data_IF_798699190332
#
_entry.id   IF_798699190332
#
_cell.length_a   1.000
_cell.length_b   1.000
_cell.length_c   1.000
_cell.angle_alpha   90.00
_cell.angle_beta   90.00
_cell.angle_gamma   90.00
#
_symmetry.space_group_name_H-M   'P 1'
#
loop_
_entity.id
_entity.type
_entity.pdbx_description
1 polymer ?
#
# COMPACT_ATOMS: atom_id res chain seq x y z
N UNK A 1 -15.48 -1.12 -13.48
CA UNK A 1 -14.31 -0.71 -13.89
C UNK A 1 -13.39 0.22 -13.33
N UNK A 2 -14.21 1.65 -12.81
CA UNK A 2 -12.90 2.11 -11.36
C UNK A 2 -12.21 1.63 -10.69
N UNK A 3 -12.64 0.90 -9.91
CA UNK A 3 -11.70 -0.05 -9.06
C UNK A 3 -10.38 -0.40 -9.48
N UNK A 4 -10.99 -1.57 -10.98
CA UNK A 4 -9.53 -2.00 -11.17
C UNK A 4 -8.76 -1.14 -11.72
N UNK A 5 -8.99 0.56 -12.49
CA UNK A 5 -8.46 0.89 -13.38
C UNK A 5 -7.67 1.67 -12.05
N UNK A 6 -8.14 1.72 -11.05
CA UNK A 6 -7.44 2.74 -9.77
C UNK A 6 -6.57 1.49 -8.92
N UNK A 7 -6.45 0.76 -8.95
CA UNK A 7 -5.70 -0.52 -8.15
C UNK A 7 -4.57 -0.91 -9.14
N UNK A 8 -4.69 -0.57 -10.52
CA UNK A 8 -3.78 -0.64 -11.48
C UNK A 8 -2.79 0.31 -11.64
N UNK A 9 -3.45 1.43 -11.52
CA UNK A 9 -2.81 2.88 -11.46
C UNK A 9 -1.70 2.63 -9.85
N UNK A 10 -2.63 2.56 -8.83
CA UNK A 10 -2.18 2.69 -7.76
C UNK A 10 -1.03 1.63 -7.36
N UNK A 11 -1.04 0.17 -8.28
CA UNK A 11 0.29 -0.67 -8.34
C UNK A 11 1.56 -0.07 -8.71
N UNK A 12 1.22 0.52 -9.75
CA UNK A 12 1.91 1.27 -10.72
C UNK A 12 2.78 2.34 -10.58
N UNK A 13 2.46 3.00 -9.24
CA UNK A 13 2.91 4.31 -8.71
C UNK A 13 3.67 3.98 -7.21
N UNK A 14 3.42 2.47 -6.53
CA UNK A 14 4.22 1.90 -5.64
C UNK A 14 5.21 1.40 -6.31
N UNK A 15 5.59 1.36 -7.86
CA UNK A 15 6.79 0.71 -8.63
C UNK A 15 6.80 -0.71 -8.02
N UNK A 16 5.88 -1.32 -7.99
CA UNK A 16 5.74 -2.51 -7.66
C UNK A 16 5.39 -3.57 -8.56
N UNK A 17 6.10 -4.96 -8.94
CA UNK A 17 6.02 -6.11 -9.82
C UNK A 17 4.47 -6.09 -10.13
N UNK A 18 4.17 -6.22 -10.72
CA UNK A 18 4.37 -6.23 -12.16
C UNK A 18 5.29 -5.09 -12.92
N UNK A 19 5.27 -4.09 -12.39
CA UNK A 19 5.64 -2.87 -13.09
C UNK A 19 7.01 -2.76 -12.45
N UNK A 20 8.14 -2.56 -13.35
CA UNK A 20 9.56 -1.80 -12.89
C UNK A 20 9.74 -1.13 -12.08
N UNK A 21 10.37 -1.95 -11.09
CA UNK A 21 11.20 -1.08 -9.57
C UNK A 21 12.38 -0.22 -10.27
N UNK A 22 12.70 1.01 -10.46
CA UNK A 22 13.84 1.65 -10.40
C UNK A 22 15.23 1.23 -9.36
N UNK A 23 14.92 0.18 -8.75
CA UNK A 23 15.81 -0.34 -7.75
C UNK A 23 16.30 -1.56 -7.83
N UNK A 24 15.45 -1.94 -9.19
CA UNK A 24 16.14 -3.44 -9.98
C UNK A 24 17.60 -3.13 -10.27
N UNK A 25 18.45 -4.21 -9.53
CA UNK A 25 19.95 -4.18 -9.87
C UNK A 25 20.33 -4.75 -11.33
N UNK A 26 19.64 -4.67 -12.02
CA UNK A 26 19.88 -5.23 -13.58
C UNK A 26 19.38 -3.94 -14.57
N UNK A 27 18.79 -2.66 -13.86
CA UNK A 27 18.57 -1.58 -14.59
C UNK A 27 19.83 -0.54 -14.06
N UNK A 28 20.21 0.71 -15.36
CA UNK A 28 21.57 0.99 -15.40
C UNK A 28 22.09 2.14 -14.26
N UNK A 29 21.31 2.26 -13.19
CA UNK A 29 21.56 3.07 -12.36
C UNK A 29 20.51 2.51 -10.86
N UNK A 30 20.79 1.72 -9.91
CA UNK A 30 20.29 2.11 -9.01
C UNK A 30 20.85 3.06 -7.29
N UNK A 31 20.17 4.21 -8.30
CA UNK A 31 21.01 5.40 -8.07
C UNK A 31 21.02 5.59 -6.50
N UNK A 32 19.78 5.84 -6.13
CA UNK A 32 19.68 6.07 -4.87
C UNK A 32 20.93 5.51 -3.61
N UNK A 33 20.67 3.93 -4.19
CA UNK A 33 21.09 2.67 -3.35
C UNK A 33 22.46 2.90 -3.07
N UNK A 34 23.58 3.27 -4.77
CA UNK A 34 24.73 3.84 -4.91
C UNK A 34 25.04 5.06 -4.03
N UNK A 35 24.37 5.82 -4.43
CA UNK A 35 25.03 7.23 -4.10
C UNK A 35 24.51 7.74 -2.65
N UNK A 36 23.29 7.67 -1.80
CA UNK A 36 23.58 7.45 -0.32
C UNK A 36 23.96 6.28 0.27
N UNK A 37 23.93 7.30 1.98
CA UNK A 37 24.92 6.48 3.05
C UNK A 37 23.90 6.74 4.36
N UNK A 38 23.74 6.04 5.09
CA UNK A 38 23.42 6.12 6.46
C UNK A 38 21.94 6.24 6.63
N UNK A 39 21.60 7.09 7.49
CA UNK A 39 20.21 7.99 7.35
C UNK A 39 19.26 8.53 6.48
N UNK A 40 20.37 9.10 5.08
CA UNK A 40 19.06 9.15 4.46
C UNK A 40 18.97 8.12 3.26
N UNK A 41 19.83 7.10 3.03
CA UNK A 41 19.49 5.53 2.25
C UNK A 41 18.12 5.32 3.42
N UNK A 42 18.16 4.95 4.54
CA UNK A 42 16.79 4.50 5.47
C UNK A 42 15.24 5.94 5.24
N UNK A 43 15.78 6.83 4.74
CA UNK A 43 14.65 7.71 4.25
C UNK A 43 14.07 7.50 3.17
N UNK A 44 14.77 6.94 2.07
CA UNK A 44 14.06 6.98 0.84
C UNK A 44 13.51 5.41 0.81
N UNK A 45 13.94 4.32 1.70
CA UNK A 45 12.65 3.21 2.03
C UNK A 45 11.89 3.54 2.86
N UNK A 46 11.78 4.54 3.89
CA UNK A 46 11.11 4.87 4.51
C UNK A 46 10.04 5.46 3.85
N UNK A 47 10.33 6.36 2.43
CA UNK A 47 9.07 6.88 1.72
C UNK A 47 8.70 5.92 0.80
N UNK A 48 9.00 5.42 -0.27
CA UNK A 48 8.77 3.86 -0.60
C UNK A 48 7.50 2.93 -0.19
N UNK A 49 8.28 2.65 1.33
CA UNK A 49 6.87 2.28 1.76
C UNK A 49 5.77 3.06 2.54
N UNK A 50 5.94 4.33 2.92
CA UNK A 50 5.10 5.52 3.06
C UNK A 50 3.96 5.42 1.95
N UNK A 51 4.36 5.42 0.53
CA UNK A 51 4.03 5.29 -0.67
C UNK A 51 2.92 3.98 -1.03
N UNK A 52 3.73 3.19 -0.59
CA UNK A 52 2.81 1.36 -0.45
C UNK A 52 1.65 1.83 0.51
N UNK A 53 2.49 2.21 1.58
CA UNK A 53 1.18 2.27 2.95
C UNK A 53 -0.15 3.46 2.74
N UNK A 54 -0.05 4.71 1.52
CA UNK A 54 -1.12 5.65 1.74
C UNK A 54 -1.62 4.98 0.45
N UNK A 55 -1.50 4.49 -0.67
CA UNK A 55 -2.12 4.03 -1.67
C UNK A 55 -3.03 2.30 -1.26
N UNK A 56 -2.85 1.82 -0.32
CA UNK A 56 -3.63 0.91 -0.07
C UNK A 56 -4.28 1.56 0.92
N UNK A 57 -4.19 2.67 1.69
CA UNK A 57 -4.99 3.67 2.62
C UNK A 57 -6.13 3.75 1.83
N UNK A 58 -5.89 4.68 0.18
CA UNK A 58 -6.87 5.36 -0.84
C UNK A 58 -7.41 3.88 -1.07
N UNK A 59 -7.31 3.09 -1.72
CA UNK A 59 -7.91 2.05 -1.77
C UNK A 59 -9.03 1.54 -1.01
N UNK A 60 -8.78 1.10 0.22
CA UNK A 60 -9.58 0.91 1.30
C UNK A 60 -10.77 1.64 1.68
N UNK A 61 -10.16 2.97 1.50
CA UNK A 61 -11.23 3.97 1.91
C UNK A 61 -12.36 4.39 0.77
N UNK A 62 -11.65 4.11 -0.34
CA UNK A 62 -12.61 4.59 -1.55
C UNK A 62 -13.56 3.75 -2.28
N UNK A 63 -12.70 2.23 -1.78
CA UNK A 63 -13.32 1.05 -2.59
C UNK A 63 -13.88 -0.09 -1.20
N UNK A 64 -13.28 -0.10 -0.39
CA UNK A 64 -13.88 -1.37 0.73
C UNK A 64 -14.53 -0.52 1.64
N UNK A 65 -14.93 0.00 1.75
CA UNK A 65 -15.87 0.95 2.54
C UNK A 65 -15.44 1.79 3.59
N UNK A 66 -14.31 1.81 4.30
CA UNK A 66 -13.15 2.87 4.72
C UNK A 66 -13.40 2.68 5.76
N UNK A 67 -14.17 3.63 7.06
CA UNK A 67 -14.46 2.99 8.39
C UNK A 67 -15.93 2.51 8.79
N UNK A 68 -16.70 2.74 8.11
CA UNK A 68 -17.84 2.33 8.01
C UNK A 68 -17.95 0.87 7.40
N UNK A 69 -17.64 -0.15 8.27
CA UNK A 69 -18.14 -1.71 7.70
C UNK A 69 -19.32 -1.98 7.81
N UNK A 70 -20.09 -2.16 6.81
CA UNK A 70 -21.13 -2.40 6.80
C UNK A 70 -21.59 -3.66 7.32
N UNK A 71 -20.54 -4.10 8.20
CA UNK A 71 -21.27 -5.08 8.86
C UNK A 71 -21.96 -4.54 10.55
N UNK A 72 -23.24 -5.07 10.47
CA UNK A 72 -24.02 -4.31 11.68
C UNK A 72 -23.06 -4.25 13.03
N UNK A 73 -22.74 -3.58 13.71
CA UNK A 73 -21.37 -3.61 15.09
C UNK A 73 -22.65 -4.43 15.72
N UNK A 74 -23.86 -4.15 15.95
CA UNK A 74 -24.70 -4.93 16.56
C UNK A 74 -24.65 -6.59 15.99
N UNK A 75 -24.54 -6.78 15.48
CA UNK A 75 -24.35 -8.67 15.31
C UNK A 75 -22.74 -9.30 15.38
N UNK A 76 -22.34 -8.63 15.54
CA UNK A 76 -20.41 -9.10 16.22
C UNK A 76 -20.55 -8.85 17.44
N UNK A 77 -21.18 -8.13 18.32
CA UNK A 77 -21.09 -8.10 19.65
C UNK A 77 -22.21 -9.34 19.66
N UNK A 78 -23.06 -9.81 19.34
CA UNK A 78 -24.42 -10.67 19.21
C UNK A 78 -23.56 -12.19 19.29
N UNK A 79 -22.21 -12.34 18.68
CA UNK A 79 -21.82 -13.98 17.87
C UNK A 79 -21.00 -13.79 19.15
N UNK A 80 -19.95 -12.47 19.90
CA UNK A 80 -19.44 -12.55 21.03
C UNK A 80 -20.31 -13.16 22.44
N UNK A 81 -21.37 -12.75 22.35
CA UNK A 81 -22.38 -13.08 23.62
C UNK A 81 -23.20 -14.18 23.40
N UNK A 82 -23.17 -15.15 22.27
CA UNK A 82 -23.98 -16.25 21.77
C UNK A 82 -22.81 -17.28 22.38
N UNK A 83 -21.15 -17.01 22.20
CA UNK A 83 -20.72 -17.82 22.70
C UNK A 83 -19.79 -17.91 24.34
N UNK A 84 -20.99 -17.34 24.82
CA UNK A 84 -20.86 -17.29 26.23
C UNK A 84 -21.98 -17.76 27.37
#
# INVERSE_FOLDING_TARGET
MGFVVFLISSLAECERLPFDLPEAEEELVAGYQTEYSGIKFGLFYVASYLNLLISSLFVTVLYLGGSNISIPYISLFEFFEINK
#
